data_IF_460716977765
#
_entry.id   IF_460716977765
#
_cell.length_a   1.000
_cell.length_b   1.000
_cell.length_c   1.000
_cell.angle_alpha   90.00
_cell.angle_beta   90.00
_cell.angle_gamma   90.00
#
_symmetry.space_group_name_H-M   'P 1'
#
loop_
_entity.id
_entity.type
_entity.pdbx_description
1 polymer ?
#
# COMPACT_ATOMS: atom_id res chain seq x y z
N UNK A 1 20.85 -9.92 14.63
CA UNK A 1 19.17 -10.00 15.00
C UNK A 1 18.57 -10.82 16.04
N UNK A 2 17.76 -10.94 16.75
CA UNK A 2 17.75 -12.24 17.84
C UNK A 2 16.30 -12.74 17.21
N UNK A 3 16.34 -13.92 16.69
CA UNK A 3 14.84 -14.49 16.22
C UNK A 3 14.91 -16.36 16.62
N UNK A 4 13.71 -16.77 16.46
CA UNK A 4 13.66 -18.22 16.53
C UNK A 4 12.86 -19.02 15.28
N UNK A 5 13.17 -19.93 14.81
CA UNK A 5 12.90 -20.54 13.35
C UNK A 5 11.62 -21.71 13.81
N UNK A 6 10.47 -21.19 13.05
CA UNK A 6 9.16 -21.54 12.69
C UNK A 6 9.06 -22.29 12.39
N UNK A 7 9.13 -22.18 10.70
CA UNK A 7 9.31 -23.04 10.18
C UNK A 7 10.58 -23.16 8.79
N UNK A 8 10.96 -24.08 8.41
CA UNK A 8 11.98 -24.39 7.51
C UNK A 8 11.66 -24.94 6.52
N UNK A 9 10.99 -24.90 5.08
CA UNK A 9 11.97 -26.16 4.14
C UNK A 9 12.92 -25.52 2.87
N UNK A 10 13.35 -26.57 1.99
CA UNK A 10 14.43 -26.09 1.10
C UNK A 10 14.18 -24.69 0.29
N UNK A 11 15.14 -23.74 0.46
CA UNK A 11 14.89 -22.31 -0.31
C UNK A 11 13.96 -21.88 0.64
N UNK A 12 13.53 -21.97 1.43
CA UNK A 12 12.31 -21.02 2.63
C UNK A 12 12.29 -21.07 3.88
N UNK A 13 13.00 -19.83 4.66
CA UNK A 13 13.20 -20.30 6.29
C UNK A 13 11.69 -18.77 7.00
N UNK A 14 11.06 -19.36 7.79
CA UNK A 14 10.09 -18.23 8.28
C UNK A 14 10.68 -18.49 9.94
N UNK A 15 11.22 -17.28 10.42
CA UNK A 15 11.75 -16.91 11.47
C UNK A 15 10.31 -15.62 12.18
N UNK A 16 10.87 -15.77 13.82
CA UNK A 16 10.26 -14.91 14.55
C UNK A 16 11.17 -14.44 15.27
N UNK A 17 11.02 -12.78 15.06
CA UNK A 17 11.80 -12.02 15.92
C UNK A 17 11.37 -11.93 17.24
N UNK A 18 12.34 -11.66 18.17
CA UNK A 18 12.86 -11.65 19.46
C UNK A 18 12.27 -9.96 19.52
N UNK A 19 11.73 -9.52 19.59
CA UNK A 19 11.08 -8.59 20.42
C UNK A 19 9.83 -8.29 21.00
N UNK A 20 9.34 -7.29 21.29
CA UNK A 20 7.99 -6.70 21.96
C UNK A 20 7.16 -6.26 20.83
N UNK A 21 7.74 -5.46 19.76
CA UNK A 21 6.76 -4.51 18.96
C UNK A 21 7.86 -4.43 17.75
N UNK A 22 7.07 -4.30 16.09
CA UNK A 22 7.94 -3.60 15.49
C UNK A 22 6.98 -2.62 14.95
N UNK A 23 7.80 -1.27 14.41
CA UNK A 23 7.09 0.09 14.08
C UNK A 23 7.29 -0.37 12.28
N UNK A 24 6.71 0.19 11.96
CA UNK A 24 6.48 -0.07 10.12
C UNK A 24 7.84 0.45 9.74
N UNK A 25 8.25 1.44 10.30
CA UNK A 25 9.58 1.81 9.65
C UNK A 25 11.00 0.79 9.94
N UNK A 26 10.40 0.47 11.26
CA UNK A 26 11.47 -1.15 11.66
C UNK A 26 11.52 -1.82 10.30
N UNK A 27 9.89 -2.49 9.94
CA UNK A 27 9.54 -3.63 9.23
C UNK A 27 10.22 -3.30 7.61
N UNK A 28 10.14 -1.82 7.44
CA UNK A 28 10.43 -1.36 6.47
C UNK A 28 12.25 -1.28 6.23
N UNK A 29 12.64 -1.08 6.92
CA UNK A 29 14.25 -1.03 7.36
C UNK A 29 14.88 -2.31 7.08
N UNK A 30 14.25 -3.58 7.82
CA UNK A 30 14.15 -4.76 7.48
C UNK A 30 14.04 -5.17 5.86
N UNK A 31 13.20 -4.93 5.68
CA UNK A 31 12.51 -5.13 4.05
C UNK A 31 14.07 -4.80 3.01
N UNK A 32 13.80 -3.16 2.97
CA UNK A 32 14.95 -3.08 2.61
C UNK A 32 16.47 -3.67 2.80
N UNK A 33 16.88 -4.45 3.71
CA UNK A 33 18.07 -4.77 4.16
C UNK A 33 17.72 -5.77 3.47
N UNK A 34 16.97 -6.77 3.41
CA UNK A 34 17.19 -8.21 3.11
C UNK A 34 16.44 -8.26 1.19
N UNK A 35 15.95 -7.51 0.81
CA UNK A 35 16.00 -6.88 -0.51
C UNK A 35 17.15 -6.39 -1.66
N UNK A 36 18.32 -5.74 -0.59
CA UNK A 36 19.59 -5.60 -1.08
C UNK A 36 20.55 -7.02 -0.93
N UNK A 37 20.06 -8.50 -0.63
CA UNK A 37 21.10 -9.05 0.15
C UNK A 37 21.02 -10.20 -1.26
N UNK A 38 21.60 -10.34 -2.07
CA UNK A 38 22.41 -10.91 -3.15
C UNK A 38 21.72 -12.69 -2.75
N UNK A 39 21.36 -12.98 -1.63
CA UNK A 39 21.61 -14.62 -1.32
C UNK A 39 19.94 -14.09 -1.08
N UNK A 40 19.23 -13.61 -1.14
CA UNK A 40 16.98 -13.46 -0.73
C UNK A 40 16.91 -12.67 -1.90
N UNK A 41 16.43 -13.63 -2.95
CA UNK A 41 15.14 -13.67 -3.38
C UNK A 41 13.59 -12.98 -3.12
N UNK A 42 13.43 -13.09 -1.99
CA UNK A 42 12.46 -12.31 -1.69
C UNK A 42 12.27 -12.65 -0.34
N UNK A 43 11.44 -11.28 0.85
CA UNK A 43 11.25 -11.61 1.71
C UNK A 43 9.96 -10.85 2.10
N UNK A 44 9.64 -11.12 3.31
CA UNK A 44 8.11 -10.93 3.90
C UNK A 44 7.73 -10.89 5.06
N UNK A 45 8.25 -9.64 5.54
CA UNK A 45 8.31 -9.15 7.06
C UNK A 45 6.36 -8.44 7.83
N UNK A 46 6.00 -9.65 8.24
CA UNK A 46 4.77 -9.14 9.12
C UNK A 46 5.10 -8.04 10.54
N UNK A 47 4.48 -7.62 10.83
CA UNK A 47 5.04 -6.53 11.64
C UNK A 47 4.13 -6.47 13.40
N UNK A 48 2.75 -7.33 13.11
CA UNK A 48 1.82 -7.59 13.65
C UNK A 48 2.21 -8.95 14.34
N UNK A 49 2.83 -9.67 14.18
CA UNK A 49 3.35 -11.39 14.27
C UNK A 49 4.77 -11.42 14.60
N UNK A 50 5.47 -10.41 13.79
CA UNK A 50 6.92 -10.28 14.25
C UNK A 50 7.73 -10.97 13.09
N UNK A 51 6.85 -11.79 12.16
CA UNK A 51 7.36 -12.84 11.50
C UNK A 51 8.18 -12.90 10.42
N UNK A 52 9.06 -12.88 9.83
CA UNK A 52 9.56 -12.64 8.63
C UNK A 52 10.13 -13.84 8.19
N UNK A 53 9.45 -13.93 6.55
CA UNK A 53 9.42 -15.43 5.30
C UNK A 53 10.39 -15.01 4.32
N UNK A 54 11.90 -15.90 4.43
CA UNK A 54 12.81 -15.44 3.30
C UNK A 54 12.54 -16.43 2.65
N UNK A 55 12.91 -15.94 1.33
CA UNK A 55 13.30 -16.84 0.32
C UNK A 55 14.76 -16.93 -0.05
N UNK A 56 15.24 -17.91 -0.34
CA UNK A 56 16.69 -17.77 -0.50
C UNK A 56 17.28 -18.36 -1.34
N UNK A 57 18.41 -18.51 -1.94
CA UNK A 57 19.21 -19.19 -2.41
C UNK A 57 20.87 -19.31 -1.94
N UNK A 58 21.16 -20.10 -2.61
CA UNK A 58 22.65 -21.02 -1.93
C UNK A 58 22.43 -21.48 -0.43
N UNK A 59 23.61 -21.16 0.45
CA UNK A 59 23.43 -22.17 1.43
C UNK A 59 22.50 -21.75 3.35
N UNK A 60 22.09 -22.25 3.91
CA UNK A 60 20.53 -22.19 4.98
C UNK A 60 21.82 -21.54 5.68
N UNK A 61 23.16 -21.45 6.13
CA UNK A 61 23.96 -21.20 6.87
C UNK A 61 24.33 -19.87 6.18
N UNK A 62 24.41 -19.02 5.26
CA UNK A 62 24.63 -18.16 4.97
C UNK A 62 23.38 -17.00 4.67
N UNK A 63 21.92 -17.75 4.69
CA UNK A 63 20.52 -16.97 4.69
C UNK A 63 19.90 -16.58 6.19
N UNK A 64 20.88 -17.27 7.15
CA UNK A 64 20.64 -17.27 9.03
C UNK A 64 21.65 -16.38 9.02
N UNK A 65 23.01 -16.43 8.54
CA UNK A 65 23.95 -15.26 8.98
C UNK A 65 23.18 -13.65 8.47
N UNK A 66 22.95 -13.53 7.15
CA UNK A 66 22.23 -12.72 6.51
C UNK A 66 21.21 -12.15 7.57
N UNK A 67 20.33 -12.90 8.21
CA UNK A 67 19.64 -12.44 9.32
C UNK A 67 19.97 -11.69 10.51
N UNK A 68 21.11 -12.79 11.00
CA UNK A 68 21.97 -12.66 12.52
C UNK A 68 22.15 -11.39 12.45
N UNK A 69 23.06 -10.87 11.12
CA UNK A 69 24.16 -9.61 11.07
C UNK A 69 23.44 -8.52 11.51
N UNK A 70 21.91 -8.63 10.75
CA UNK A 70 21.03 -7.32 10.66
C UNK A 70 20.56 -6.78 11.92
N UNK A 71 21.15 -5.15 11.94
CA UNK A 71 20.85 -3.92 13.16
C UNK A 71 20.17 -2.77 12.61
N UNK A 72 19.34 -2.53 13.40
CA UNK A 72 18.35 -1.20 12.69
C UNK A 72 19.04 -0.02 12.76
N UNK A 73 20.32 0.50 13.66
CA UNK A 73 21.29 1.39 13.74
C UNK A 73 22.23 1.46 12.55
N UNK A 74 22.37 -0.04 12.33
CA UNK A 74 23.20 -0.46 10.87
C UNK A 74 22.81 -0.04 9.69
N UNK A 75 21.78 0.19 9.45
CA UNK A 75 20.92 0.13 8.16
C UNK A 75 20.80 1.34 7.75
N UNK A 76 21.38 2.06 7.03
CA UNK A 76 20.98 3.69 6.35
C UNK A 76 20.14 3.43 5.17
N UNK A 77 18.36 3.57 5.72
CA UNK A 77 17.42 3.61 4.70
C UNK A 77 17.27 4.89 4.01
N UNK A 78 16.96 4.86 2.48
CA UNK A 78 16.73 6.18 1.55
C UNK A 78 15.16 6.67 2.99
N UNK A 79 14.67 8.00 2.70
CA UNK A 79 13.99 8.60 3.22
C UNK A 79 12.92 8.38 2.63
N UNK A 80 12.69 8.25 0.92
CA UNK A 80 12.22 7.99 -0.29
C UNK A 80 11.30 6.42 0.22
N UNK A 81 12.22 5.65 0.35
CA UNK A 81 11.63 4.26 0.27
C UNK A 81 11.03 3.87 1.64
N UNK A 82 11.38 4.64 2.62
CA UNK A 82 10.10 4.62 3.94
C UNK A 82 8.78 5.31 3.68
N UNK A 83 8.85 6.63 3.32
CA UNK A 83 7.89 6.83 2.50
C UNK A 83 6.77 6.55 1.57
N UNK A 84 7.49 5.52 0.98
CA UNK A 84 7.19 4.75 -0.17
C UNK A 84 6.57 3.35 0.16
N UNK A 85 6.48 2.89 1.15
CA UNK A 85 6.69 2.09 1.60
C UNK A 85 5.15 0.99 1.34
N UNK A 86 4.07 1.89 1.54
CA UNK A 86 2.30 2.17 1.45
C UNK A 86 2.05 0.63 2.43
N UNK A 87 3.18 0.39 3.64
CA UNK A 87 2.46 -0.66 4.79
C UNK A 87 1.67 0.63 5.34
N UNK A 88 1.36 1.77 6.07
CA UNK A 88 0.53 2.76 6.59
C UNK A 88 -0.77 2.91 6.07
N UNK A 89 -0.24 3.12 4.74
CA UNK A 89 -0.96 2.98 3.84
C UNK A 89 -2.22 1.75 3.65
N UNK A 90 -1.94 1.16 3.04
CA UNK A 90 -2.43 -0.40 3.14
C UNK A 90 -3.21 -0.40 4.51
N UNK A 91 -2.98 -0.13 5.70
CA UNK A 91 -3.54 -0.35 7.05
C UNK A 91 -4.26 0.54 7.36
N UNK A 92 -4.34 1.73 6.72
CA UNK A 92 -5.20 2.74 6.68
C UNK A 92 -6.79 2.74 5.98
N UNK A 93 -6.62 2.00 4.54
CA UNK A 93 -7.20 1.77 3.75
C UNK A 93 -8.74 0.36 4.33
N UNK A 94 -7.36 -0.84 4.64
CA UNK A 94 -7.88 -1.94 5.67
C UNK A 94 -8.79 -1.36 6.90
N UNK A 95 -8.64 -0.73 7.22
CA UNK A 95 -9.52 0.07 8.82
C UNK A 95 -10.49 0.73 7.96
N UNK A 96 -10.69 1.50 7.44
CA UNK A 96 -11.59 2.07 6.83
C UNK A 96 -12.56 1.43 5.83
N UNK A 97 -12.07 0.46 5.82
CA UNK A 97 -13.03 -0.70 5.14
C UNK A 97 -13.73 -1.40 5.95
N UNK A 98 -12.80 -2.11 7.35
CA UNK A 98 -13.81 -2.66 8.00
C UNK A 98 -14.69 -1.98 8.88
N UNK A 99 -14.13 -0.55 9.01
CA UNK A 99 -15.42 0.81 9.57
C UNK A 99 -16.09 0.78 9.17
N UNK A 100 -16.12 0.65 7.55
CA UNK A 100 -17.15 0.49 6.72
C UNK A 100 -18.20 -0.19 6.90
N UNK A 101 -18.04 -1.38 7.14
CA UNK A 101 -18.57 -2.78 7.00
C UNK A 101 -18.92 -3.13 8.65
N UNK A 102 -18.24 -2.94 9.45
CA UNK A 102 -18.88 -2.80 10.88
C UNK A 102 -19.84 -2.19 11.20
N UNK A 103 -19.77 -0.84 10.45
CA UNK A 103 -20.94 0.52 10.60
C UNK A 103 -22.63 0.45 9.74
N UNK A 104 -21.79 -0.48 8.75
CA UNK A 104 -23.25 -0.85 8.06
C UNK A 104 -24.06 -1.95 8.85
N UNK A 105 -23.20 -2.53 9.29
CA UNK A 105 -23.85 -4.10 9.59
C UNK A 105 -24.40 -3.80 11.16
N UNK A 106 -23.91 -2.92 11.82
CA UNK A 106 -24.34 -2.20 13.31
C UNK A 106 -25.42 -1.91 13.07
N UNK A 107 -25.56 -0.48 11.76
CA UNK A 107 -26.65 -0.25 11.80
C UNK A 107 -27.99 -0.87 11.43
N UNK A 108 -27.76 -1.91 10.98
CA UNK A 108 -28.62 -2.38 10.28
C UNK A 108 -29.24 -3.70 11.16
N UNK A 109 -28.54 -3.80 12.40
CA UNK A 109 -28.87 -4.65 13.12
C UNK A 109 -29.36 -3.90 14.66
N UNK A 110 -28.65 -3.07 15.05
CA UNK A 110 -29.05 -2.48 16.18
C UNK A 110 -30.31 -1.19 16.33
N UNK A 111 -30.40 -0.61 15.02
CA UNK A 111 -31.01 0.26 15.06
C UNK A 111 -32.87 -0.24 14.22
N UNK A 112 -33.80 0.48 15.43
CA UNK A 112 -35.08 0.43 14.49
C UNK A 112 -34.92 0.83 12.57
N UNK A 113 -36.19 0.66 11.92
CA UNK A 113 -35.99 1.00 10.63
C UNK A 113 -36.33 2.38 10.52
N UNK A 114 -36.93 3.03 11.50
CA UNK A 114 -37.58 4.66 11.38
C UNK A 114 -36.32 5.32 11.63
N UNK A 115 -35.14 5.02 12.36
CA UNK A 115 -34.17 5.45 12.24
C UNK A 115 -33.02 5.35 11.19
N UNK A 116 -32.96 4.09 10.77
CA UNK A 116 -32.66 3.68 9.72
C UNK A 116 -32.77 4.41 8.01
N UNK A 117 -34.52 5.00 7.63
CA UNK A 117 -34.79 5.21 7.04
C UNK A 117 -34.48 6.90 6.69
N UNK A 118 -34.37 7.34 8.31
CA UNK A 118 -34.47 9.01 7.98
C UNK A 118 -32.45 9.30 7.64
N UNK A 119 -31.40 7.96 8.45
CA UNK A 119 -30.38 8.01 7.89
C UNK A 119 -29.33 7.79 6.31
N UNK A 120 -30.71 6.72 5.77
CA UNK A 120 -30.42 6.53 4.71
C UNK A 120 -31.15 7.60 3.41
N UNK A 121 -32.28 8.53 3.93
CA UNK A 121 -32.23 9.42 3.16
C UNK A 121 -31.24 10.63 3.40
N UNK A 122 -30.79 10.84 4.28
CA UNK A 122 -30.03 11.87 4.73
C UNK A 122 -28.71 11.76 3.61
N UNK A 123 -28.56 10.03 3.68
CA UNK A 123 -27.09 9.59 3.27
C UNK A 123 -27.25 9.79 1.64
N UNK A 124 -28.62 9.31 1.53
CA UNK A 124 -28.85 9.39 -0.65
C UNK A 124 -28.75 10.65 -1.11
N UNK A 125 -29.07 12.00 -0.30
CA UNK A 125 -28.61 13.22 -0.61
C UNK A 125 -27.29 13.75 -1.12
N UNK A 126 -26.18 13.28 -0.96
CA UNK A 126 -25.07 13.35 -1.47
C UNK A 126 -24.66 12.34 -2.65
N UNK A 127 -25.45 11.30 -2.80
CA UNK A 127 -25.57 10.63 -4.06
C UNK A 127 -26.26 11.36 -5.23
N UNK A 128 -27.33 12.00 -5.29
CA UNK A 128 -28.58 12.37 -5.81
C UNK A 128 -27.85 13.86 -6.43
N UNK A 129 -27.64 14.93 -5.20
CA UNK A 129 -26.55 15.81 -5.79
C UNK A 129 -25.46 15.62 -6.44
N UNK A 130 -24.88 14.94 -6.32
CA UNK A 130 -23.80 14.21 -7.75
C UNK A 130 -24.45 13.98 -8.72
N UNK A 131 -25.47 12.91 -9.15
CA UNK A 131 -26.15 12.62 -10.18
C UNK A 131 -26.77 13.78 -10.60
N UNK A 132 -27.26 14.90 -10.10
CA UNK A 132 -27.93 15.73 -11.03
C UNK A 132 -26.85 17.26 -11.77
N UNK A 133 -25.73 17.69 -10.44
CA UNK A 133 -24.73 18.04 -10.95
C UNK A 133 -24.10 17.50 -12.50
N UNK A 134 -23.90 16.23 -12.64
CA UNK A 134 -23.27 15.43 -13.72
C UNK A 134 -24.08 15.23 -14.85
N UNK A 135 -25.61 15.31 -14.32
CA UNK A 135 -26.45 15.46 -15.49
C UNK A 135 -26.61 16.86 -16.37
N UNK A 136 -26.60 17.78 -15.15
CA UNK A 136 -26.72 19.63 -15.25
C UNK A 136 -25.16 20.00 -16.41
N UNK A 137 -24.30 19.06 -16.33
CA UNK A 137 -23.16 19.28 -17.35
C UNK A 137 -23.45 18.40 -18.82
N UNK A 138 -24.68 18.06 -19.04
CA UNK A 138 -24.94 17.12 -20.24
C UNK A 138 -24.12 15.64 -20.27
N UNK A 139 -23.67 15.24 -19.21
CA UNK A 139 -23.13 13.76 -18.75
C UNK A 139 -24.32 12.86 -18.57
N UNK A 140 -23.83 11.58 -19.06
CA UNK A 140 -24.80 10.55 -18.57
C UNK A 140 -23.62 9.64 -18.82
N UNK A 141 -22.65 9.59 -16.96
CA UNK A 141 -21.70 9.24 -16.50
C UNK A 141 -22.68 8.41 -15.18
N UNK A 142 -22.36 7.08 -15.09
CA UNK A 142 -21.80 6.28 -13.38
C UNK A 142 -22.82 7.16 -12.66
N UNK A 143 -22.52 8.47 -12.28
CA UNK A 143 -23.03 9.00 -11.11
C UNK A 143 -24.61 9.14 -11.29
N UNK A 144 -25.25 9.13 -12.30
CA UNK A 144 -26.42 9.41 -13.26
C UNK A 144 -27.23 8.24 -12.58
N UNK A 145 -26.73 7.12 -12.99
CA UNK A 145 -27.09 5.58 -12.56
C UNK A 145 -27.58 5.50 -11.00
N UNK A 146 -25.80 6.02 -10.40
CA UNK A 146 -26.34 5.58 -9.49
C UNK A 146 -27.17 6.85 -8.31
N UNK A 147 -27.54 7.83 -8.68
CA UNK A 147 -28.77 9.14 -8.29
C UNK A 147 -29.71 8.14 -8.53
N UNK A 148 -30.06 7.90 -9.54
CA UNK A 148 -31.32 7.32 -10.08
C UNK A 148 -31.77 6.42 -9.03
N UNK A 149 -30.90 5.22 -9.12
CA UNK A 149 -31.01 3.70 -8.45
C UNK A 149 -31.28 3.94 -6.77
N UNK A 150 -31.08 5.09 -6.20
CA UNK A 150 -31.00 5.07 -4.89
C UNK A 150 -32.33 5.93 -4.86
N UNK A 151 -32.25 6.72 -5.69
CA UNK A 151 -33.86 8.28 -5.34
C UNK A 151 -34.80 7.18 -5.45
N UNK A 152 -34.78 6.35 -6.55
CA UNK A 152 -35.95 5.45 -6.93
C UNK A 152 -36.53 3.91 -5.53
N UNK A 153 -34.69 3.59 -5.15
CA UNK A 153 -35.40 3.31 -3.99
C UNK A 153 -35.98 3.74 -2.80
N UNK A 154 -35.38 5.15 -2.65
CA UNK A 154 -36.01 5.86 -1.35
C UNK A 154 -37.48 6.39 -1.62
N UNK A 155 -37.80 6.42 -3.23
CA UNK A 155 -38.77 7.31 -3.10
C UNK A 155 -40.15 5.92 -3.49
N UNK A 156 -39.66 4.92 -3.34
CA UNK A 156 -40.22 3.43 -2.79
C UNK A 156 -40.80 3.03 -1.36
N UNK A 157 -39.51 3.96 -0.92
CA UNK A 157 -39.25 3.45 0.68
C UNK A 157 -38.74 2.37 0.73
N UNK A 158 -37.98 1.55 -0.07
CA UNK A 158 -37.10 0.34 -0.08
C UNK A 158 -35.79 0.69 0.66
N UNK A 159 -35.22 1.87 1.38
CA UNK A 159 -34.58 2.00 2.47
C UNK A 159 -33.18 0.78 2.63
N UNK A 160 -33.96 -0.20 2.44
CA UNK A 160 -32.41 -1.51 2.74
C UNK A 160 -31.43 -1.38 1.18
N UNK A 161 -32.80 -1.47 0.29
CA UNK A 161 -31.89 -1.52 -0.93
C UNK A 161 -30.93 -0.41 -1.24
N UNK A 162 -32.16 0.71 -0.84
CA UNK A 162 -30.70 2.18 -0.90
C UNK A 162 -29.56 2.42 -0.15
N UNK A 163 -29.65 1.50 0.91
CA UNK A 163 -28.71 1.59 1.90
C UNK A 163 -27.72 0.11 1.33
N UNK A 164 -28.37 -0.42 0.82
CA UNK A 164 -26.91 -1.63 0.85
C UNK A 164 -26.10 -1.33 -1.09
N UNK A 165 -26.94 -0.27 -1.89
CA UNK A 165 -26.11 0.45 -3.16
C UNK A 165 -25.16 1.16 -2.46
N UNK A 166 -25.66 2.14 -1.95
CA UNK A 166 -24.42 3.11 -1.06
C UNK A 166 -23.96 2.74 0.06
N UNK A 167 -23.80 1.42 -0.06
CA UNK A 167 -22.98 1.02 1.06
C UNK A 167 -21.44 0.21 -0.16
N UNK A 168 -22.01 -0.48 -0.93
CA UNK A 168 -21.17 -0.99 -2.17
C UNK A 168 -20.54 -0.21 -3.05
N UNK A 169 -21.06 0.99 -3.19
CA UNK A 169 -20.42 2.31 -3.90
C UNK A 169 -19.39 2.72 -2.66
N UNK A 170 -19.99 2.66 -1.99
CA UNK A 170 -18.84 3.60 -1.25
C UNK A 170 -17.62 1.97 -0.81
N UNK A 171 -17.95 0.80 -0.75
CA UNK A 171 -16.50 0.29 -0.75
C UNK A 171 -15.76 0.37 -2.10
N UNK A 172 -16.53 0.46 -2.90
CA UNK A 172 -15.54 0.55 -4.59
C UNK A 172 -15.09 2.22 -4.48
N UNK A 173 -15.50 3.35 -3.81
CA UNK A 173 -14.56 4.81 -3.81
C UNK A 173 -13.41 4.28 -2.87
N UNK A 174 -13.13 3.09 -2.17
CA UNK A 174 -12.07 3.01 -0.62
C UNK A 174 -11.44 2.08 -1.70
N UNK A 175 -12.03 1.09 -2.31
CA UNK A 175 -10.71 0.53 -3.42
C UNK A 175 -10.42 0.90 -4.50
N UNK A 176 -11.01 1.69 -5.08
CA UNK A 176 -10.43 2.60 -6.20
C UNK A 176 -9.65 3.18 -6.00
N UNK A 177 -9.71 3.99 -5.04
CA UNK A 177 -8.61 5.31 -4.12
C UNK A 177 -7.37 4.11 -4.01
N UNK A 178 -7.49 3.35 -3.46
CA UNK A 178 -6.42 2.16 -2.61
C UNK A 178 -5.42 1.44 -3.92
N UNK A 179 -6.17 1.54 -4.48
CA UNK A 179 -5.76 0.73 -5.89
C UNK A 179 -5.17 1.31 -6.66
N UNK A 180 -5.41 2.65 -7.03
CA UNK A 180 -4.81 4.25 -6.90
C UNK A 180 -3.35 4.48 -6.69
N UNK A 181 -3.51 4.76 -5.11
CA UNK A 181 -2.14 5.34 -4.34
C UNK A 181 -1.12 4.02 -4.53
N UNK A 182 -1.66 2.76 -4.21
CA UNK A 182 -0.75 1.77 -4.42
C UNK A 182 -0.41 1.70 -5.54
N UNK A 183 -0.98 1.90 -7.12
CA UNK A 183 0.03 1.90 -8.05
C UNK A 183 0.71 2.63 -8.54
N UNK A 184 0.50 4.01 -7.64
CA UNK A 184 1.47 5.12 -7.74
C UNK A 184 2.60 4.36 -7.25
N UNK A 185 2.47 4.39 -6.02
CA UNK A 185 4.13 4.17 -5.16
C UNK A 185 4.40 3.25 -5.31
N UNK A 186 3.94 1.98 -5.56
CA UNK A 186 4.46 0.84 -6.56
C UNK A 186 5.47 1.43 -7.59
N UNK A 187 4.82 2.24 -8.67
CA UNK A 187 5.20 2.56 -9.62
C UNK A 187 6.65 3.53 -9.36
N UNK A 188 6.53 4.74 -8.46
CA UNK A 188 7.35 5.25 -8.06
C UNK A 188 8.68 4.22 -7.23
N UNK A 189 8.54 3.31 -6.16
CA UNK A 189 9.50 2.46 -5.93
C UNK A 189 10.05 1.43 -7.18
N UNK A 190 9.36 0.89 -7.96
CA UNK A 190 10.46 0.39 -9.25
C UNK A 190 11.31 1.30 -9.80
N UNK A 191 10.83 2.73 -10.06
CA UNK A 191 11.99 3.52 -10.68
C UNK A 191 12.80 4.11 -9.27
N UNK A 192 12.75 4.44 -8.31
CA UNK A 192 13.50 4.79 -7.56
C UNK A 192 14.56 3.52 -7.10
N UNK A 193 14.68 2.37 -7.35
CA UNK A 193 15.22 1.16 -7.27
C UNK A 193 16.04 0.78 -8.17
N UNK A 194 16.36 1.46 -9.91
CA UNK A 194 16.47 1.04 -10.62
C UNK A 194 17.87 1.85 -11.49
N UNK A 195 18.44 2.99 -10.56
CA UNK A 195 19.37 3.69 -10.18
C UNK A 195 20.23 3.36 -9.84
N UNK A 196 20.66 1.46 -9.75
CA UNK A 196 22.17 1.19 -9.64
C UNK A 196 23.55 1.73 -10.08
N UNK A 197 23.41 2.39 -11.39
CA UNK A 197 24.44 3.01 -11.81
C UNK A 197 24.30 4.33 -12.57
N UNK A 198 25.34 5.04 -12.98
CA UNK A 198 25.02 6.51 -13.33
C UNK A 198 26.76 6.57 -13.90
N UNK A 199 26.73 7.11 -15.51
CA UNK A 199 27.93 8.01 -16.35
C UNK A 199 28.11 8.53 -15.92
N UNK A 200 29.68 8.63 -15.28
CA UNK A 200 30.17 10.26 -15.12
C UNK A 200 31.71 10.23 -15.94
N UNK A 201 31.76 11.67 -16.24
CA UNK A 201 32.27 11.96 -16.89
C UNK A 201 33.46 12.67 -16.11
N UNK A 202 34.70 11.62 -16.15
CA UNK A 202 35.73 12.05 -15.31
C UNK A 202 37.12 12.42 -16.67
N UNK A 203 38.01 13.26 -16.73
CA UNK A 203 38.98 13.72 -17.49
C UNK A 203 38.37 13.01 -19.08
N UNK A 204 37.01 13.64 -19.38
CA UNK A 204 36.50 13.49 -20.77
C UNK A 204 36.37 12.25 -21.30
N UNK A 205 36.53 11.42 -20.18
CA UNK A 205 35.89 9.70 -20.29
C UNK A 205 34.72 9.51 -19.65
N UNK A 206 33.82 8.81 -20.10
CA UNK A 206 32.14 8.46 -19.47
C UNK A 206 32.71 6.97 -18.94
N UNK A 207 32.22 6.98 -17.61
CA UNK A 207 32.46 5.83 -16.58
C UNK A 207 31.70 5.43 -15.70
N UNK A 208 30.97 4.41 -16.03
CA UNK A 208 29.89 3.82 -15.86
C UNK A 208 30.12 3.65 -13.93
N UNK A 209 29.46 4.37 -13.07
CA UNK A 209 29.88 3.89 -11.66
C UNK A 209 28.56 3.62 -10.71
N UNK A 210 28.56 2.86 -9.76
CA UNK A 210 27.41 2.95 -8.87
C UNK A 210 27.20 4.34 -8.35
N UNK A 211 25.42 4.49 -8.31
CA UNK A 211 24.91 5.59 -7.52
C UNK A 211 25.65 6.10 -6.58
N UNK A 212 26.17 5.57 -5.96
CA UNK A 212 26.39 5.65 -3.88
C UNK A 212 27.91 5.61 -4.10
N UNK A 213 28.46 6.14 -5.35
CA UNK A 213 29.35 6.38 -5.26
C UNK A 213 29.91 7.77 -5.57
N UNK A 214 28.60 8.62 -6.13
CA UNK A 214 28.84 9.93 -6.10
C UNK A 214 28.28 10.51 -5.14
N UNK A 215 29.91 11.76 -4.47
CA UNK A 215 29.66 12.55 -3.83
C UNK A 215 28.28 14.06 -4.24
N UNK A 216 27.78 14.32 -3.11
CA UNK A 216 26.87 15.81 -3.50
C UNK A 216 27.19 17.09 -4.23
N UNK A 217 28.56 16.98 -4.59
CA UNK A 217 29.02 18.30 -5.43
C UNK A 217 29.53 17.78 -6.79
N UNK A 218 28.90 16.46 -6.92
CA UNK A 218 28.80 16.09 -8.75
C UNK A 218 27.69 17.01 -9.47
N UNK A 219 28.62 17.43 -10.37
CA UNK A 219 27.25 18.16 -11.53
C UNK A 219 26.93 17.16 -12.41
N UNK A 220 25.71 16.79 -12.12
CA UNK A 220 25.11 15.95 -12.76
C UNK A 220 24.19 16.15 -14.58
N UNK A 221 24.52 16.12 -15.46
CA UNK A 221 24.10 16.14 -17.05
C UNK A 221 23.11 15.48 -17.15
N UNK A 222 21.78 15.39 -17.33
CA UNK A 222 21.12 14.58 -17.88
C UNK A 222 21.08 14.58 -19.59
N UNK A 223 21.59 14.16 -20.31
CA UNK A 223 21.26 13.97 -21.24
C UNK A 223 20.10 12.72 -21.80
N UNK A 224 18.99 13.89 -22.37
CA UNK A 224 17.91 12.76 -22.87
C UNK A 224 18.61 12.07 -24.19
N UNK A 225 17.88 10.64 -24.32
CA UNK A 225 18.69 10.45 -25.52
C UNK A 225 17.10 10.08 -25.96
N UNK A 226 17.20 11.17 -27.12
CA UNK A 226 16.36 11.08 -28.28
C UNK A 226 16.56 10.11 -28.93
N UNK A 227 15.80 9.76 -28.67
CA UNK A 227 15.24 7.91 -30.02
C UNK A 227 14.27 8.73 -30.94
#
# INVERSE_FOLDING_TARGET
>A
MRFVIKHEIKGRLRVHIQQSRMSFAQADTLQYYLDGQSNIVSAKIQERTLDVTVVYTGSREEALKTLEDFTYQGTEVPENYLANSGREMNREYKDQLINKVVMHYGIRLFLPMDIRSVITTVKSFKYLWHGIKTLAKGKIEVPVLDATAIGVSVLRGDYNTAGSVMFLLGIGEILEEWTHKKSVGDLARSMSLNIDKVWVVSNGQEILVPSTSIKSVSYTHLRAHET
#
